data_IF_517470641165
#
_entry.id   IF_517470641165
#
_cell.length_a   1.000
_cell.length_b   1.000
_cell.length_c   1.000
_cell.angle_alpha   90.00
_cell.angle_beta   90.00
_cell.angle_gamma   90.00
#
_symmetry.space_group_name_H-M   'P 1'
#
loop_
_entity.id
_entity.type
_entity.pdbx_description
1 polymer ?
#
# COMPACT_ATOMS: atom_id res chain seq x y z
N UNK A 1 19.35 17.70 15.88
CA UNK A 1 19.12 16.50 15.97
C UNK A 1 18.92 16.17 14.93
N UNK A 2 19.83 15.27 14.12
CA UNK A 2 20.04 14.52 12.79
C UNK A 2 18.61 13.50 12.87
N UNK A 3 17.74 13.54 12.05
CA UNK A 3 16.63 12.70 11.57
C UNK A 3 17.47 10.88 11.26
N UNK A 4 16.96 9.77 12.34
CA UNK A 4 17.22 8.65 11.84
C UNK A 4 16.91 7.89 10.48
N UNK A 5 17.86 7.50 9.73
CA UNK A 5 17.55 7.21 8.42
C UNK A 5 16.42 5.60 8.81
N UNK A 6 14.77 5.10 7.85
CA UNK A 6 14.60 3.98 7.66
C UNK A 6 14.45 3.60 7.02
N UNK A 7 14.62 2.34 6.55
CA UNK A 7 14.48 2.08 5.04
C UNK A 7 12.58 1.32 5.36
N UNK A 8 12.05 1.99 4.26
CA UNK A 8 10.71 0.75 4.38
C UNK A 8 10.30 0.38 3.18
N UNK A 9 9.46 -0.30 2.91
CA UNK A 9 9.10 -1.46 1.23
C UNK A 9 7.43 -1.10 1.01
N UNK A 10 7.23 -0.50 0.36
CA UNK A 10 6.12 0.49 0.11
C UNK A 10 5.32 -0.88 -0.18
N UNK A 11 4.07 -0.63 0.72
CA UNK A 11 3.11 -1.93 1.08
C UNK A 11 1.43 -1.27 0.56
N UNK A 12 0.61 -2.31 0.50
CA UNK A 12 -0.37 -1.93 0.17
C UNK A 12 -1.36 -1.59 1.71
N UNK A 13 -1.99 -0.65 1.77
CA UNK A 13 -2.19 0.10 3.32
C UNK A 13 -1.91 -0.72 4.57
N UNK A 14 -0.33 0.20 4.47
CA UNK A 14 0.44 -0.08 5.65
C UNK A 14 -0.35 0.37 7.35
N UNK A 15 0.87 -0.56 8.03
CA UNK A 15 0.28 -0.73 9.07
C UNK A 15 0.49 0.50 9.87
N UNK A 16 -0.03 0.92 10.87
CA UNK A 16 -0.02 2.25 11.77
C UNK A 16 1.30 2.41 12.69
N UNK A 17 2.38 1.17 12.44
CA UNK A 17 3.76 1.33 12.93
C UNK A 17 4.78 1.29 11.89
N UNK A 18 4.29 1.61 10.74
CA UNK A 18 4.91 1.83 9.39
C UNK A 18 4.86 3.61 9.48
N UNK A 19 3.75 3.58 9.77
CA UNK A 19 3.30 5.26 9.88
C UNK A 19 3.98 6.35 10.86
N UNK A 20 3.77 5.41 12.32
CA UNK A 20 4.57 6.02 13.46
C UNK A 20 6.23 6.01 13.38
N UNK A 21 6.44 5.08 12.04
CA UNK A 21 8.02 5.08 11.93
C UNK A 21 8.19 6.32 10.58
N UNK A 22 7.65 6.46 9.69
CA UNK A 22 7.50 7.62 9.07
C UNK A 22 7.68 8.94 9.30
N UNK A 23 7.03 8.68 10.76
CA UNK A 23 6.83 10.69 11.48
C UNK A 23 7.86 10.52 12.28
N UNK A 24 8.54 9.46 12.75
CA UNK A 24 9.94 9.73 13.40
C UNK A 24 11.13 9.84 12.97
N UNK A 25 11.00 9.01 11.67
CA UNK A 25 12.71 9.19 11.24
C UNK A 25 12.70 9.66 9.47
N UNK A 26 13.77 10.24 9.38
CA UNK A 26 13.77 10.30 7.55
C UNK A 26 13.33 8.85 6.57
N UNK A 27 12.38 9.07 6.02
CA UNK A 27 12.24 7.64 5.21
C UNK A 27 13.22 7.46 3.70
N UNK A 28 13.35 6.15 3.56
CA UNK A 28 13.76 5.73 2.05
C UNK A 28 12.95 4.54 1.56
N UNK A 29 12.26 4.86 0.52
CA UNK A 29 11.40 3.81 -0.17
C UNK A 29 12.60 2.76 -0.52
N UNK A 30 12.30 1.24 -0.65
CA UNK A 30 12.94 0.15 -0.50
C UNK A 30 11.75 -0.05 -2.26
N UNK A 31 12.45 0.77 -3.12
CA UNK A 31 11.85 0.08 -4.99
C UNK A 31 12.51 -1.19 -5.47
N UNK A 32 13.90 -0.64 -5.48
CA UNK A 32 14.68 -2.04 -6.11
C UNK A 32 14.82 -3.03 -6.00
N UNK A 33 13.79 -3.68 -4.78
CA UNK A 33 13.93 -5.13 -4.59
C UNK A 33 12.59 -6.05 -5.74
N UNK A 34 13.10 -7.23 -5.74
CA UNK A 34 12.51 -8.18 -6.09
C UNK A 34 10.98 -8.26 -5.03
N UNK A 35 9.83 -8.39 -6.19
CA UNK A 35 8.88 -8.92 -5.39
C UNK A 35 8.42 -10.19 -4.73
N UNK A 36 8.21 -10.15 -3.94
CA UNK A 36 7.47 -11.31 -2.84
C UNK A 36 6.22 -11.26 -2.61
N UNK A 37 5.87 -12.84 -3.13
CA UNK A 37 4.29 -13.50 -3.36
C UNK A 37 4.21 -13.64 -1.68
N UNK A 38 2.59 -13.01 -1.50
CA UNK A 38 2.00 -13.48 -0.40
C UNK A 38 2.12 -12.50 0.59
N UNK A 39 3.15 -11.29 0.29
CA UNK A 39 3.70 -10.17 1.12
C UNK A 39 2.40 -9.07 1.56
N UNK A 40 3.16 -8.09 2.24
CA UNK A 40 2.02 -7.19 2.57
C UNK A 40 2.08 -6.33 0.86
N UNK A 41 2.99 -6.66 0.43
CA UNK A 41 3.04 -5.59 -1.02
C UNK A 41 1.95 -5.75 -2.21
N UNK A 42 1.08 -7.08 -1.72
CA UNK A 42 -0.30 -7.25 -2.88
C UNK A 42 -1.27 -7.50 -1.64
N UNK A 43 -1.31 -7.30 -0.27
CA UNK A 43 -1.98 -7.69 1.05
C UNK A 43 -2.41 -6.55 2.23
N UNK A 44 -3.49 -6.19 2.06
CA UNK A 44 -4.11 -5.73 3.05
C UNK A 44 -4.52 -6.75 4.23
N UNK A 45 -4.49 -6.13 5.65
CA UNK A 45 -5.90 -6.71 7.00
C UNK A 45 -6.34 -5.31 7.26
N UNK A 46 -7.39 -5.44 7.29
CA UNK A 46 -8.71 -4.61 7.91
C UNK A 46 -9.64 -5.69 9.05
N UNK A 47 -9.69 -4.77 9.79
CA UNK A 47 -10.82 -5.42 11.06
C UNK A 47 -12.44 -4.28 11.19
N UNK A 48 -13.02 -5.38 11.37
CA UNK A 48 -14.96 -4.71 11.17
C UNK A 48 -15.05 -5.86 12.69
N UNK A 49 -16.47 -5.71 12.82
CA UNK A 49 -17.68 -6.60 13.56
C UNK A 49 -17.37 -7.70 13.91
N UNK A 50 -17.09 -8.51 12.20
CA UNK A 50 -16.89 -9.84 12.16
C UNK A 50 -15.06 -10.48 12.72
N UNK A 51 -14.30 -9.47 13.07
CA UNK A 51 -12.39 -9.60 13.05
C UNK A 51 -12.08 -9.35 11.76
N UNK A 52 -10.75 -10.00 11.91
CA UNK A 52 -10.04 -9.57 10.49
C UNK A 52 -10.60 -9.94 9.20
N UNK A 53 -10.48 -9.18 8.33
CA UNK A 53 -10.96 -9.14 6.82
C UNK A 53 -9.55 -9.29 5.84
N UNK A 54 -9.29 -9.82 4.97
CA UNK A 54 -7.41 -10.04 4.08
C UNK A 54 -7.89 -9.55 2.95
N UNK A 55 -7.50 -8.51 2.35
CA UNK A 55 -7.96 -7.35 0.97
C UNK A 55 -6.35 -7.91 0.14
N UNK A 56 -7.06 -8.74 -0.66
CA UNK A 56 -5.86 -9.03 -1.33
C UNK A 56 -5.98 -8.47 -3.05
N UNK A 57 -4.36 -7.35 -3.76
CA UNK A 57 -4.88 -7.08 -4.89
C UNK A 57 -4.01 -8.04 -6.22
N UNK A 58 -5.10 -8.41 -6.88
CA UNK A 58 -4.57 -9.45 -7.52
C UNK A 58 -3.69 -9.23 -8.49
N UNK A 59 -2.75 -10.20 -8.53
CA UNK A 59 -1.47 -9.60 -9.59
C UNK A 59 -1.08 -10.61 -11.03
N UNK A 60 -0.74 -10.01 -11.87
CA UNK A 60 -0.54 -11.16 -13.04
C UNK A 60 1.08 -12.00 -12.76
N UNK A 61 1.22 -13.28 -12.66
CA UNK A 61 2.22 -13.88 -12.35
C UNK A 61 2.01 -15.19 -12.36
N UNK A 62 1.66 -15.85 -13.51
CA UNK A 62 1.97 -17.41 -13.53
C UNK A 62 3.57 -17.99 -13.31
N UNK A 63 3.66 -18.83 -12.63
CA UNK A 63 4.98 -19.55 -12.21
C UNK A 63 6.29 -19.24 -11.81
N UNK A 64 6.90 -19.82 -11.53
CA UNK A 64 8.45 -19.50 -10.36
C UNK A 64 8.64 -18.32 -11.09
N UNK A 65 8.87 -17.55 -11.95
CA UNK A 65 9.52 -16.16 -12.62
C UNK A 65 9.44 -14.70 -11.66
N UNK A 66 8.04 -14.94 -10.82
CA UNK A 66 7.46 -13.90 -10.44
C UNK A 66 8.17 -13.38 -8.95
N UNK A 67 9.19 -14.15 -8.52
CA UNK A 67 9.87 -14.02 -7.04
C UNK A 67 11.13 -13.12 -7.47
N UNK A 68 11.69 -13.28 -9.16
CA UNK A 68 12.83 -12.95 -9.45
C UNK A 68 12.41 -11.57 -10.08
N UNK A 69 11.09 -11.15 -10.41
CA UNK A 69 10.75 -10.09 -10.73
C UNK A 69 10.85 -8.76 -10.01
N UNK A 70 11.50 -7.79 -10.63
CA UNK A 70 11.39 -6.51 -9.93
C UNK A 70 10.14 -5.89 -9.70
N UNK A 71 9.97 -5.10 -7.86
CA UNK A 71 8.84 -5.02 -7.39
C UNK A 71 7.85 -4.18 -8.52
N UNK A 72 8.31 -3.07 -8.91
CA UNK A 72 8.43 -1.99 -9.85
C UNK A 72 7.56 -2.98 -11.07
N UNK A 73 8.01 -3.71 -11.58
CA UNK A 73 7.67 -4.72 -13.24
C UNK A 73 6.30 -4.99 -13.03
N UNK A 74 5.74 -5.33 -11.24
CA UNK A 74 4.57 -6.36 -11.26
C UNK A 74 3.30 -5.75 -11.59
N UNK A 75 2.54 -6.50 -12.68
CA UNK A 75 1.81 -5.67 -13.32
C UNK A 75 0.27 -6.02 -12.20
N UNK A 76 -0.39 -5.52 -12.13
CA UNK A 76 -1.96 -5.39 -11.70
C UNK A 76 -2.53 -6.55 -12.34
N UNK A 77 -3.32 -7.30 -11.79
CA UNK A 77 -4.79 -8.06 -12.49
C UNK A 77 -5.67 -7.19 -12.85
N UNK A 78 -5.95 -6.56 -13.48
CA UNK A 78 -7.52 -5.94 -13.57
C UNK A 78 -8.84 -6.50 -14.50
N UNK A 79 -8.32 -7.33 -15.06
CA UNK A 79 -9.62 -8.65 -15.14
C UNK A 79 -10.58 -8.69 -14.11
N UNK A 80 -9.94 -8.35 -12.74
CA UNK A 80 -10.93 -9.23 -11.94
C UNK A 80 -11.50 -7.40 -11.30
N UNK A 81 -12.40 -7.34 -10.56
CA UNK A 81 -13.27 -5.88 -10.33
C UNK A 81 -12.83 -6.11 -8.66
N UNK A 82 -11.24 -6.04 -9.09
CA UNK A 82 -10.59 -6.10 -7.33
C UNK A 82 -10.91 -4.70 -6.67
N UNK A 83 -10.65 -3.62 -6.87
CA UNK A 83 -10.72 -2.28 -6.53
C UNK A 83 -12.35 -2.23 -5.67
N UNK A 84 -13.10 -2.26 -6.94
CA UNK A 84 -14.43 -2.32 -6.42
C UNK A 84 -14.81 -3.32 -5.14
N UNK A 85 -14.58 -4.63 -5.00
CA UNK A 85 -14.54 -5.07 -4.03
C UNK A 85 -13.68 -4.86 -2.71
N UNK A 86 -12.99 -4.16 -3.10
CA UNK A 86 -11.94 -3.86 -1.75
C UNK A 86 -12.85 -2.26 -1.32
N UNK A 87 -13.28 -1.24 -2.35
CA UNK A 87 -13.61 -0.38 -1.42
C UNK A 87 -15.40 -0.34 -0.55
N UNK A 88 -15.81 -1.50 -1.40
CA UNK A 88 -17.28 -1.84 -0.72
C UNK A 88 -16.60 -2.96 0.73
N UNK A 89 -15.62 -3.11 0.40
CA UNK A 89 -15.19 -3.24 1.82
C UNK A 89 -15.07 -2.92 3.20
N UNK A 90 -14.13 -1.45 2.44
CA UNK A 90 -13.51 -0.36 3.59
C UNK A 90 -15.44 0.68 3.72
N UNK A 91 -16.08 0.68 2.64
CA UNK A 91 -16.74 1.00 3.32
C UNK A 91 -17.94 0.44 4.15
N UNK A 92 -18.12 -1.52 4.03
CA UNK A 92 -18.59 -1.75 5.11
C UNK A 92 -18.28 -1.86 6.64
N UNK A 93 -16.76 -1.24 6.91
CA UNK A 93 -16.12 -1.99 7.62
C UNK A 93 -16.04 -0.26 8.66
N UNK A 94 -16.05 0.70 8.10
CA UNK A 94 -15.58 1.72 8.28
C UNK A 94 -16.69 2.83 8.13
N UNK A 95 -17.83 2.94 7.56
CA UNK A 95 -18.87 3.70 7.31
C UNK A 95 -19.36 4.30 8.28
N UNK A 96 -19.73 3.51 9.70
CA UNK A 96 -20.15 3.90 10.86
C UNK A 96 -18.80 4.37 11.96
N UNK A 97 -17.56 4.55 11.59
CA UNK A 97 -16.54 4.77 12.29
C UNK A 97 -16.81 6.23 12.20
N UNK A 98 -16.21 6.86 13.27
CA UNK A 98 -16.10 8.86 13.31
C UNK A 98 -14.99 9.17 11.87
N UNK A 99 -14.98 9.78 11.03
CA UNK A 99 -14.86 11.01 10.20
C UNK A 99 -14.09 10.00 9.42
N UNK A 100 -14.99 9.25 9.11
CA UNK A 100 -14.73 7.84 7.35
C UNK A 100 -15.44 8.89 6.46
N UNK A 101 -16.86 9.41 6.51
CA UNK A 101 -17.03 10.42 5.46
C UNK A 101 -16.36 11.64 5.25
N UNK A 102 -15.46 12.28 5.96
CA UNK A 102 -14.66 13.07 5.47
C UNK A 102 -13.54 12.66 4.68
N UNK A 103 -12.90 11.57 5.12
CA UNK A 103 -11.61 10.67 4.36
C UNK A 103 -12.31 9.87 3.06
N UNK A 104 -13.43 9.72 2.89
CA UNK A 104 -14.06 8.72 1.67
C UNK A 104 -13.85 9.61 0.51
N UNK A 105 -13.82 10.75 0.07
CA UNK A 105 -13.64 11.41 -1.25
C UNK A 105 -11.88 11.29 -1.82
N UNK A 106 -11.27 11.47 -0.78
CA UNK A 106 -9.69 11.63 -0.66
C UNK A 106 -9.14 9.70 -0.78
N UNK A 107 -10.43 8.92 -0.52
CA UNK A 107 -9.58 7.47 -0.76
C UNK A 107 -10.41 6.72 -2.01
N UNK A 108 -11.66 7.51 -2.25
CA UNK A 108 -12.28 6.89 -3.23
C UNK A 108 -11.41 6.98 -4.58
N UNK A 109 -11.02 7.31 -5.17
CA UNK A 109 -9.93 7.75 -6.22
C UNK A 109 -8.83 6.17 -6.53
N UNK A 110 -8.66 5.79 -5.31
CA UNK A 110 -7.75 4.79 -5.29
C UNK A 110 -8.75 3.28 -5.91
N UNK A 111 -9.76 3.52 -5.42
CA UNK A 111 -10.72 2.20 -5.68
C UNK A 111 -11.37 2.08 -6.84
N UNK A 112 -11.60 3.58 -7.92
CA UNK A 112 -12.47 3.87 -8.99
C UNK A 112 -11.50 3.67 -10.31
N UNK A 113 -10.30 4.14 -10.12
CA UNK A 113 -9.36 4.58 -11.13
C UNK A 113 -8.74 2.54 -11.67
N UNK A 114 -8.41 2.42 -12.40
CA UNK A 114 -7.46 1.43 -12.89
C UNK A 114 -6.25 1.56 -12.83
N UNK A 115 -5.37 0.80 -12.18
CA UNK A 115 -3.68 1.05 -12.13
C UNK A 115 -3.14 -0.11 -12.67
N UNK A 116 -1.99 0.06 -13.51
CA UNK A 116 -1.29 -0.60 -14.32
C UNK A 116 -0.09 -1.63 -13.42
N UNK A 117 0.09 -0.90 -12.35
CA UNK A 117 1.44 -1.37 -11.56
C UNK A 117 1.60 -1.57 -9.95
N UNK A 118 1.93 -2.52 -9.55
CA UNK A 118 1.45 -2.51 -7.70
C UNK A 118 2.42 -1.86 -7.09
N UNK A 119 3.35 -1.30 -7.90
CA UNK A 119 4.47 -0.54 -6.81
C UNK A 119 4.02 0.94 -6.82
N UNK A 120 3.77 1.34 -7.96
CA UNK A 120 3.23 3.02 -8.03
C UNK A 120 2.11 2.90 -7.60
N UNK A 121 1.09 1.95 -7.59
CA UNK A 121 0.11 1.98 -6.60
C UNK A 121 0.17 1.91 -5.09
N UNK A 122 0.73 1.69 -4.31
CA UNK A 122 1.14 1.30 -3.58
C UNK A 122 1.66 2.29 -3.00
N UNK A 123 2.70 3.06 -3.37
CA UNK A 123 3.24 4.63 -3.59
C UNK A 123 2.27 5.45 -3.66
N UNK A 124 1.04 5.37 -4.21
CA UNK A 124 0.01 6.45 -4.28
C UNK A 124 -1.01 6.25 -3.66
N UNK A 125 -1.32 4.88 -3.06
CA UNK A 125 -1.95 4.76 -1.16
C UNK A 125 -1.36 5.34 -0.64
N UNK A 126 0.19 4.97 0.44
CA UNK A 126 0.85 5.67 1.00
C UNK A 126 0.90 6.98 0.98
N UNK A 127 1.01 7.73 0.11
CA UNK A 127 0.93 9.57 -0.19
C UNK A 127 -0.64 9.74 0.06
N UNK A 128 -1.62 9.19 -0.36
CA UNK A 128 -3.05 9.90 0.19
C UNK A 128 -3.22 9.59 1.64
N UNK A 129 -2.99 8.42 2.12
CA UNK A 129 -2.36 8.42 4.03
C UNK A 129 -1.82 9.44 4.33
N UNK A 130 -0.64 9.72 3.75
CA UNK A 130 0.23 10.38 4.48
C UNK A 130 -0.77 11.96 4.36
N UNK A 131 -1.55 12.43 3.17
CA UNK A 131 -2.59 13.33 3.26
C UNK A 131 -3.21 13.61 4.60
N UNK A 132 -3.93 12.51 4.17
CA UNK A 132 -5.47 12.31 5.52
C UNK A 132 -4.68 12.50 6.90
N UNK A 133 -3.12 12.08 7.06
CA UNK A 133 -2.50 11.96 8.69
C UNK A 133 -2.15 13.57 9.05
N UNK A 134 -1.76 14.18 7.61
CA UNK A 134 -1.18 15.21 7.94
C UNK A 134 -0.05 15.18 8.28
N UNK A 135 0.87 14.09 7.50
CA UNK A 135 2.29 14.03 7.42
C UNK A 135 3.14 14.06 6.55
N UNK A 136 4.66 14.31 6.23
CA UNK A 136 5.35 14.55 5.18
C UNK A 136 5.13 12.91 4.61
N UNK A 137 5.54 12.82 3.51
CA UNK A 137 5.39 11.61 1.96
C UNK A 137 6.87 12.33 1.93
N UNK A 138 7.49 11.28 2.08
CA UNK A 138 9.28 10.74 1.72
C UNK A 138 9.20 10.44 -0.29
N UNK A 139 9.71 11.40 -1.20
CA UNK A 139 10.28 11.00 -2.22
C UNK A 139 11.34 9.98 -2.37
N UNK A 140 12.07 10.29 -1.69
CA UNK A 140 13.19 9.54 -1.43
C UNK A 140 13.41 7.93 -1.83
N UNK A 141 14.01 7.48 -2.27
CA UNK A 141 13.56 6.04 -3.10
C UNK A 141 15.18 5.05 -3.19
N UNK A 142 15.18 3.94 -2.88
CA UNK A 142 16.10 3.47 -3.20
C UNK A 142 16.81 3.47 -4.55
N UNK A 143 17.98 3.47 -5.25
CA UNK A 143 18.43 2.89 -6.65
C UNK A 143 19.16 1.80 -6.83
N UNK A 144 19.67 0.90 -5.41
CA UNK A 144 20.14 -0.09 -5.34
C UNK A 144 19.41 -1.40 -4.19
N UNK A 145 18.98 -1.93 -4.82
CA UNK A 145 18.41 -3.15 -3.71
C UNK A 145 18.96 -3.13 -2.70
N UNK A 146 18.52 -2.80 -1.12
CA UNK A 146 19.43 -2.98 0.33
C UNK A 146 18.91 -3.82 1.00
N UNK A 147 18.88 -4.95 1.68
CA UNK A 147 18.90 -5.89 2.38
C UNK A 147 18.84 -5.67 3.67
N UNK A 148 17.26 -5.37 4.45
CA UNK A 148 17.05 -5.03 5.64
C UNK A 148 18.30 -5.96 6.79
#
# INVERSE_FOLDING_TARGET
>A
MTLKKTLLFPSYLPSIASFAAMVQHEVIWEVSGNYQKQSLRNRAYITNDRGIHSLTIPVQGKGELSHRRSYDQIPIDNSQPWQRTHWRTLQTAYRTSPFFEYYEQDLEPLFTHSHDYLLAYNLEVIKIICGCLQIPFSENHTTVFEKE
#
